data_IF_301369750964
#
_entry.id   IF_301369750964
#
_cell.length_a   1.000
_cell.length_b   1.000
_cell.length_c   1.000
_cell.angle_alpha   90.00
_cell.angle_beta   90.00
_cell.angle_gamma   90.00
#
_symmetry.space_group_name_H-M   'P 1'
#
loop_
_entity.id
_entity.type
_entity.pdbx_description
1 polymer ?
#
# COMPACT_ATOMS: atom_id res chain seq x y z
N UNK A 1 -32.20 3.89 20.29
CA UNK A 1 -31.69 2.26 20.09
C UNK A 1 -30.48 2.34 19.56
N UNK A 2 -29.26 2.42 20.08
CA UNK A 2 -27.91 1.55 19.04
C UNK A 2 -27.24 2.83 18.20
N UNK A 3 -27.00 4.41 18.16
CA UNK A 3 -26.14 5.36 17.23
C UNK A 3 -24.94 4.72 17.73
N UNK A 4 -24.23 4.23 19.15
CA UNK A 4 -22.80 3.46 19.51
C UNK A 4 -22.51 2.36 17.97
N UNK A 5 -23.39 1.50 18.07
CA UNK A 5 -23.27 0.57 17.35
C UNK A 5 -23.21 0.57 15.95
N UNK A 6 -23.81 1.19 15.43
CA UNK A 6 -23.97 2.01 14.05
C UNK A 6 -23.05 2.84 14.25
N UNK A 7 -22.19 3.68 14.42
CA UNK A 7 -20.47 4.15 14.63
C UNK A 7 -19.97 3.56 14.96
N UNK A 8 -19.81 2.05 15.26
CA UNK A 8 -18.55 0.80 15.49
C UNK A 8 -18.91 0.00 14.14
N UNK A 9 -20.33 -0.29 13.54
CA UNK A 9 -19.94 -0.93 12.04
C UNK A 9 -19.72 -0.26 11.16
N UNK A 10 -19.92 1.71 11.08
CA UNK A 10 -19.31 2.00 9.79
C UNK A 10 -17.82 2.45 10.44
N UNK A 11 -17.02 2.56 11.44
CA UNK A 11 -15.57 2.03 11.45
C UNK A 11 -15.52 1.02 11.03
N UNK A 12 -15.77 -0.23 11.32
CA UNK A 12 -15.59 -1.63 10.62
C UNK A 12 -15.44 -1.69 9.16
N UNK A 13 -16.78 -1.07 8.76
CA UNK A 13 -16.72 -0.83 7.54
C UNK A 13 -15.76 -0.40 6.49
N UNK A 14 -15.21 1.13 7.12
CA UNK A 14 -14.36 1.66 6.56
C UNK A 14 -12.68 0.81 6.76
N UNK A 15 -12.51 0.80 7.86
CA UNK A 15 -11.32 -0.41 7.44
C UNK A 15 -10.99 -1.19 6.68
N UNK A 16 -12.43 -2.08 7.12
CA UNK A 16 -12.59 -3.47 5.65
C UNK A 16 -12.38 -2.64 4.00
N UNK A 17 -12.75 -1.67 3.91
CA UNK A 17 -12.48 -0.39 2.48
C UNK A 17 -10.55 -0.25 2.77
N UNK A 18 -10.59 0.13 3.28
CA UNK A 18 -9.32 0.36 3.25
C UNK A 18 -8.14 -0.42 3.15
N UNK A 19 -8.45 -1.83 4.01
CA UNK A 19 -7.87 -2.83 3.66
C UNK A 19 -7.78 -3.19 2.48
N UNK A 20 -9.04 -3.37 2.03
CA UNK A 20 -9.57 -4.23 0.26
C UNK A 20 -8.63 -2.74 -0.43
N UNK A 21 -8.71 -1.45 -0.46
CA UNK A 21 -7.71 -0.83 -1.18
C UNK A 21 -6.29 -0.60 -1.18
N UNK A 22 -5.65 -1.08 0.17
CA UNK A 22 -4.38 -1.40 0.43
C UNK A 22 -4.00 -2.37 -0.14
N UNK A 23 -5.00 -3.56 -0.28
CA UNK A 23 -4.77 -5.06 -1.04
C UNK A 23 -4.42 -5.30 -2.53
N UNK A 24 -5.45 -4.05 -2.88
CA UNK A 24 -5.32 -3.92 -4.64
C UNK A 24 -4.19 -2.91 -4.66
N UNK A 25 -4.11 -2.19 -3.98
CA UNK A 25 -2.28 -1.06 -4.69
C UNK A 25 -1.18 -2.14 -4.09
N UNK A 26 -1.43 -3.21 -3.39
CA UNK A 26 -0.11 -3.97 -3.64
C UNK A 26 -0.13 -5.00 -4.58
N UNK A 27 -1.15 -5.42 -5.13
CA UNK A 27 -1.15 -5.94 -6.09
C UNK A 27 -0.97 -5.55 -7.82
N UNK A 28 -1.18 -4.06 -7.80
CA UNK A 28 -0.85 -3.29 -9.24
C UNK A 28 0.65 -2.93 -8.72
N UNK A 29 1.39 -3.09 -8.14
CA UNK A 29 2.78 -2.61 -7.54
C UNK A 29 3.78 -3.69 -8.89
N UNK A 30 3.59 -4.88 -9.03
CA UNK A 30 4.23 -5.59 -10.07
C UNK A 30 4.39 -5.00 -10.79
N UNK A 31 2.48 -4.80 -11.36
CA UNK A 31 2.47 -4.82 -12.75
C UNK A 31 3.05 -3.24 -13.57
N UNK A 32 3.19 -2.25 -11.83
CA UNK A 32 3.50 -1.43 -12.47
C UNK A 32 5.06 -1.22 -12.61
N UNK A 33 5.77 -1.87 -11.94
CA UNK A 33 7.28 -2.28 -11.78
C UNK A 33 7.79 -2.28 -13.08
N UNK A 34 7.06 -3.88 -13.55
CA UNK A 34 7.11 -4.28 -14.97
C UNK A 34 7.32 -3.38 -16.20
N UNK A 35 6.32 -2.32 -15.81
CA UNK A 35 6.11 -1.48 -16.72
C UNK A 35 7.10 -0.15 -17.11
N UNK A 36 7.78 -0.03 -15.60
CA UNK A 36 8.71 1.10 -15.48
C UNK A 36 10.32 0.08 -15.86
N UNK A 37 10.60 -0.72 -15.21
CA UNK A 37 11.42 -1.67 -15.65
C UNK A 37 11.87 -2.16 -17.14
N UNK A 38 11.00 -1.59 -18.20
CA UNK A 38 11.46 -1.79 -19.58
C UNK A 38 12.30 -0.26 -19.67
N UNK A 39 11.22 0.73 -19.02
CA UNK A 39 11.41 2.18 -19.92
C UNK A 39 12.77 2.56 -18.56
N UNK A 40 13.22 2.53 -17.29
CA UNK A 40 14.56 3.07 -16.56
C UNK A 40 14.48 1.18 -15.81
N UNK A 41 15.92 0.95 -16.59
CA UNK A 41 16.42 -0.52 -16.33
C UNK A 41 17.30 -0.76 -15.19
N UNK A 42 18.01 1.05 -15.39
CA UNK A 42 19.22 1.61 -14.38
C UNK A 42 18.72 1.66 -12.82
N UNK A 43 17.30 1.31 -13.03
CA UNK A 43 17.12 2.42 -11.33
C UNK A 43 16.63 0.72 -10.49
N UNK A 44 17.68 0.41 -10.54
CA UNK A 44 17.59 -0.84 -10.00
C UNK A 44 17.70 -0.83 -8.20
N UNK A 45 18.04 -0.05 -8.08
CA UNK A 45 18.21 0.52 -6.36
C UNK A 45 16.34 0.93 -5.78
N UNK A 46 15.92 1.28 -6.55
CA UNK A 46 14.08 1.97 -6.51
C UNK A 46 13.26 1.15 -6.44
N UNK A 47 14.00 -0.09 -7.40
CA UNK A 47 12.61 -1.21 -7.50
C UNK A 47 13.11 -2.04 -6.27
N UNK A 48 14.24 -2.15 -5.47
CA UNK A 48 14.44 -2.29 -4.20
C UNK A 48 13.88 -2.10 -3.25
N UNK A 49 13.65 -0.67 -3.15
CA UNK A 49 13.29 0.05 -2.11
C UNK A 49 11.47 0.05 -2.28
N UNK A 50 10.72 -0.04 -3.53
CA UNK A 50 9.54 -0.48 -3.79
C UNK A 50 9.61 -1.95 -3.60
N UNK A 51 9.99 -3.11 -3.93
CA UNK A 51 10.04 -4.43 -2.93
C UNK A 51 9.87 -4.33 -1.73
N UNK A 52 10.70 -3.87 -0.77
CA UNK A 52 11.23 -3.63 0.38
C UNK A 52 9.87 -3.02 0.93
N UNK A 53 9.30 -2.13 0.59
CA UNK A 53 7.91 -0.86 1.15
C UNK A 53 6.63 -1.89 1.00
N UNK A 54 6.33 -2.89 -0.57
CA UNK A 54 5.58 -3.89 -0.80
C UNK A 54 5.48 -4.79 0.27
N UNK A 55 7.22 -5.24 0.64
CA UNK A 55 6.78 -6.52 1.45
C UNK A 55 6.47 -5.91 3.40
N UNK A 56 6.80 -4.67 3.63
CA UNK A 56 6.79 -4.47 5.16
C UNK A 56 4.90 -4.01 5.05
N UNK A 57 4.25 -3.37 3.92
CA UNK A 57 2.71 -3.69 3.58
C UNK A 57 2.29 -5.14 3.87
N UNK A 58 2.88 -6.06 3.04
CA UNK A 58 2.07 -6.94 3.37
C UNK A 58 1.92 -7.66 4.43
N UNK A 59 3.22 -7.41 5.33
CA UNK A 59 3.78 -7.97 6.57
C UNK A 59 2.82 -7.11 8.09
N UNK A 60 2.21 -5.78 7.48
CA UNK A 60 1.86 -4.86 8.44
C UNK A 60 0.87 -5.96 9.59
N UNK A 61 0.56 -5.31 10.62
CA UNK A 61 -0.15 -6.46 11.57
C UNK A 61 -1.41 -5.28 12.07
N UNK A 62 -0.91 -4.09 11.88
CA UNK A 62 -2.41 -3.03 12.31
C UNK A 62 -1.82 -1.83 11.20
N UNK A 63 -3.48 -1.24 11.84
CA UNK A 63 -3.28 0.33 10.39
C UNK A 63 -2.60 1.17 10.31
N UNK A 64 -1.39 1.17 11.89
CA UNK A 64 -0.82 2.16 11.75
C UNK A 64 0.47 1.39 10.59
N UNK A 65 0.96 0.36 10.93
CA UNK A 65 1.98 -0.16 10.14
C UNK A 65 1.75 -0.08 8.70
N UNK A 66 0.06 -0.81 8.48
CA UNK A 66 -0.18 -0.51 7.37
C UNK A 66 0.16 0.70 6.56
N UNK A 67 -0.23 2.47 7.14
CA UNK A 67 -0.07 3.69 6.44
C UNK A 67 1.08 3.87 6.57
N UNK A 68 1.75 3.50 7.46
CA UNK A 68 3.57 3.95 7.57
C UNK A 68 4.14 3.31 6.15
N UNK A 69 3.93 2.04 6.11
CA UNK A 69 4.44 1.12 4.53
C UNK A 69 3.75 1.82 3.53
N UNK A 70 2.33 2.20 3.40
CA UNK A 70 2.25 2.83 2.36
C UNK A 70 2.81 4.15 1.81
N UNK A 71 2.78 4.75 3.20
CA UNK A 71 3.74 6.27 2.85
C UNK A 71 4.63 6.03 2.78
N UNK A 72 5.72 5.00 2.73
CA UNK A 72 7.34 4.48 2.14
C UNK A 72 7.27 4.52 0.65
N UNK A 73 6.08 3.55 0.51
CA UNK A 73 5.78 2.84 -0.87
C UNK A 73 5.71 4.70 -2.07
N UNK A 74 4.36 5.31 -1.51
CA UNK A 74 4.01 6.69 -2.27
C UNK A 74 5.29 7.30 -2.45
N UNK A 75 6.35 7.64 -1.67
CA UNK A 75 7.60 8.29 -1.51
C UNK A 75 8.68 7.62 -3.02
N UNK A 76 8.45 6.10 -2.61
CA UNK A 76 9.10 5.51 -3.86
C UNK A 76 8.69 5.60 -4.74
N UNK A 77 7.85 5.82 -5.35
CA UNK A 77 6.55 5.55 -6.35
C UNK A 77 6.88 7.52 -6.75
N UNK A 78 7.02 8.42 -6.18
CA UNK A 78 7.31 9.47 -6.12
C UNK A 78 8.30 10.04 -6.85
N UNK A 79 9.21 8.97 -6.13
CA UNK A 79 10.72 9.12 -7.25
C UNK A 79 11.07 8.25 -8.19
N UNK A 80 10.12 7.94 -8.60
CA UNK A 80 10.52 7.10 -9.63
C UNK A 80 9.99 7.92 -11.24
N UNK A 81 8.11 8.43 -10.64
CA UNK A 81 7.82 9.78 -11.26
C UNK A 81 8.56 11.08 -11.83
#
# INVERSE_FOLDING_TARGET
YNNLVSLEQLVSTSESNIDTQLQRRSDLIPNLVNTVKGYASQEKDIFTDIANARSKLSGAANISEQANADSQLSNALSRLL
#
